data_IF_975220644032
#
_entry.id   IF_975220644032
#
_cell.length_a   1.000
_cell.length_b   1.000
_cell.length_c   1.000
_cell.angle_alpha   90.00
_cell.angle_beta   90.00
_cell.angle_gamma   90.00
#
_symmetry.space_group_name_H-M   'P 1'
#
loop_
_entity.id
_entity.type
_entity.pdbx_description
1 polymer ?
#
# COMPACT_ATOMS: atom_id res chain seq x y z
N UNK A 1 -5.77 -3.24 -13.80
CA UNK A 1 -5.77 -4.37 -12.17
C UNK A 1 -6.27 -4.29 -10.83
N UNK A 2 -4.68 -3.38 -10.78
CA UNK A 2 -5.08 -2.85 -8.82
C UNK A 2 -6.13 -2.26 -8.46
N UNK A 3 -6.66 -1.38 -9.49
CA UNK A 3 -7.96 -0.51 -9.06
C UNK A 3 -9.11 -1.82 -8.69
N UNK A 4 -8.94 -2.90 -9.78
CA UNK A 4 -10.01 -3.46 -9.17
C UNK A 4 -10.10 -4.37 -7.92
N UNK A 5 -8.63 -4.57 -7.65
CA UNK A 5 -8.74 -4.93 -6.74
C UNK A 5 -8.50 -4.38 -5.19
N UNK A 6 -8.42 -3.23 -5.45
CA UNK A 6 -9.25 -2.03 -4.14
C UNK A 6 -10.58 -1.72 -3.85
N UNK A 7 -11.09 -1.79 -5.36
CA UNK A 7 -12.77 -2.25 -5.35
C UNK A 7 -13.44 -3.46 -4.51
N UNK A 8 -12.57 -4.47 -4.92
CA UNK A 8 -13.17 -5.59 -4.30
C UNK A 8 -12.93 -5.97 -3.01
N UNK A 9 -11.74 -4.97 -2.36
CA UNK A 9 -11.72 -4.81 -0.57
C UNK A 9 -11.83 -4.32 -0.14
N UNK A 10 -12.46 -2.70 -0.77
CA UNK A 10 -13.99 -2.01 -0.32
C UNK A 10 -15.18 -2.64 -0.29
N UNK A 11 -15.62 -3.32 -1.45
CA UNK A 11 -16.47 -4.03 -1.14
C UNK A 11 -16.68 -5.46 -0.25
N UNK A 12 -15.81 -5.87 -0.16
CA UNK A 12 -15.55 -6.63 1.05
C UNK A 12 -15.54 -6.41 2.58
N UNK A 13 -14.74 -5.22 2.67
CA UNK A 13 -15.07 -4.21 3.99
C UNK A 13 -16.42 -4.15 4.48
N UNK A 14 -17.09 -3.49 3.20
CA UNK A 14 -18.37 -3.27 2.90
C UNK A 14 -19.58 -4.05 3.68
N UNK A 15 -19.23 -5.29 3.01
CA UNK A 15 -19.96 -6.65 3.15
C UNK A 15 -20.07 -6.72 4.40
N UNK A 16 -18.91 -6.71 5.58
CA UNK A 16 -18.56 -7.19 6.64
C UNK A 16 -19.35 -5.68 7.68
N UNK A 17 -19.46 -5.05 7.08
CA UNK A 17 -20.79 -4.05 7.79
C UNK A 17 -21.72 -4.17 8.24
N UNK A 18 -22.35 -4.85 6.60
CA UNK A 18 -23.88 -5.26 6.67
C UNK A 18 -24.16 -6.96 6.82
N UNK A 19 -23.10 -7.72 7.42
CA UNK A 19 -23.30 -9.19 7.42
C UNK A 19 -23.69 -9.23 8.75
N UNK A 20 -25.09 -9.92 9.15
CA UNK A 20 -25.30 -10.23 10.46
C UNK A 20 -25.30 -11.83 10.58
N UNK A 21 -24.12 -12.04 11.26
CA UNK A 21 -23.85 -13.47 11.42
C UNK A 21 -22.43 -14.05 11.13
N UNK A 22 -21.82 -15.33 10.64
CA UNK A 22 -21.35 -16.13 10.28
C UNK A 22 -21.34 -16.32 8.61
N UNK A 23 -20.93 -15.68 8.22
CA UNK A 23 -21.54 -16.28 6.81
C UNK A 23 -20.24 -16.10 6.03
N UNK A 24 -19.57 -16.92 5.21
CA UNK A 24 -18.29 -16.58 4.03
C UNK A 24 -18.58 -15.29 3.92
N UNK A 25 -17.87 -13.81 3.68
CA UNK A 25 -17.80 -12.68 3.14
C UNK A 25 -16.66 -12.75 2.19
N UNK A 26 -17.32 -12.15 0.81
CA UNK A 26 -16.25 -12.15 -0.25
C UNK A 26 -16.57 -10.56 -0.62
N UNK A 27 -15.55 -9.49 -1.02
CA UNK A 27 -15.68 -8.95 -2.03
C UNK A 27 -15.53 -9.01 -3.40
N UNK A 28 -15.97 -9.00 -4.65
CA UNK A 28 -16.10 -8.88 -6.12
C UNK A 28 -16.32 -7.57 -6.68
N UNK A 29 -15.31 -7.08 -7.56
CA UNK A 29 -15.31 -6.10 -7.80
C UNK A 29 -14.68 -5.98 -9.65
N UNK A 30 -15.09 -5.11 -10.71
CA UNK A 30 -14.80 -5.02 -11.86
C UNK A 30 -14.82 -4.32 -12.50
N UNK A 31 -13.67 -3.60 -13.22
CA UNK A 31 -13.28 -2.48 -14.00
C UNK A 31 -13.03 -3.06 -15.29
N UNK A 32 -13.88 -2.30 -16.17
CA UNK A 32 -13.41 -2.78 -17.65
C UNK A 32 -13.50 -1.25 -18.67
N UNK A 33 -12.90 -1.08 -19.71
CA UNK A 33 -12.92 -0.47 -20.66
C UNK A 33 -12.99 -1.66 -21.96
N UNK A 34 -14.54 -1.29 -22.49
CA UNK A 34 -14.98 -2.01 -23.64
C UNK A 34 -15.75 -1.12 -24.65
N UNK A 35 -15.96 -1.68 -25.68
CA UNK A 35 -16.44 -0.96 -26.57
C UNK A 35 -16.91 0.32 -26.42
N UNK A 36 -17.08 1.02 -27.25
CA UNK A 36 -18.10 2.06 -27.19
C UNK A 36 -18.60 2.46 -28.91
N UNK A 37 -19.26 3.79 -29.18
CA UNK A 37 -20.24 3.87 -30.25
C UNK A 37 -19.14 4.72 -31.12
N UNK A 38 -17.99 5.44 -30.40
CA UNK A 38 -16.92 6.06 -30.57
C UNK A 38 -15.67 5.10 -30.75
N UNK A 39 -14.70 4.48 -31.97
CA UNK A 39 -13.75 4.14 -31.57
C UNK A 39 -12.93 4.32 -30.19
N UNK A 40 -12.54 3.60 -29.55
CA UNK A 40 -11.26 3.81 -28.33
C UNK A 40 -10.10 3.40 -28.95
N UNK A 41 -9.10 4.37 -28.76
CA UNK A 41 -7.48 4.34 -29.39
C UNK A 41 -6.87 2.63 -28.09
N UNK A 42 -7.18 3.17 -26.57
CA UNK A 42 -6.88 2.07 -25.83
C UNK A 42 -7.43 0.76 -26.37
N UNK A 43 -6.46 -0.30 -25.36
CA UNK A 43 -7.65 -2.30 -26.06
C UNK A 43 -8.60 -2.18 -25.15
N UNK A 44 -9.28 -2.67 -25.96
CA UNK A 44 -10.67 -3.55 -24.44
C UNK A 44 -10.35 -4.31 -23.76
N UNK A 45 -10.26 -3.96 -22.33
CA UNK A 45 -9.54 -4.98 -21.59
C UNK A 45 -10.75 -5.07 -20.48
N UNK A 46 -10.70 -5.85 -19.64
CA UNK A 46 -11.74 -6.07 -18.59
C UNK A 46 -10.42 -6.65 -17.13
N UNK A 47 -10.72 -6.13 -15.57
CA UNK A 47 -10.12 -6.66 -14.67
C UNK A 47 -11.19 -7.03 -13.77
N UNK A 48 -11.32 -8.17 -13.43
CA UNK A 48 -12.20 -8.89 -12.10
C UNK A 48 -10.85 -8.81 -11.28
N UNK A 49 -11.48 -8.34 -9.99
CA UNK A 49 -11.09 -8.81 -8.69
C UNK A 49 -11.99 -9.73 -7.68
N UNK A 50 -11.52 -10.70 -6.62
CA UNK A 50 -12.25 -11.05 -6.17
C UNK A 50 -11.37 -10.86 -4.09
N UNK A 51 -11.80 -10.57 -2.83
CA UNK A 51 -11.41 -10.33 -1.91
C UNK A 51 -11.87 -11.10 -1.19
N UNK A 52 -11.08 -11.92 -0.07
CA UNK A 52 -12.42 -12.91 0.92
C UNK A 52 -11.38 -12.95 2.12
N UNK A 53 -11.38 -13.44 3.02
CA UNK A 53 -10.75 -13.63 4.45
C UNK A 53 -9.34 -14.59 4.24
N UNK A 54 -9.61 -15.18 3.24
CA UNK A 54 -8.25 -16.17 2.76
C UNK A 54 -7.28 -15.95 1.48
N UNK A 55 -7.91 -14.70 1.03
CA UNK A 55 -6.73 -14.64 -0.39
C UNK A 55 -7.57 -13.53 -1.20
N UNK A 56 -6.29 -13.24 -2.07
CA UNK A 56 -6.89 -12.18 -3.48
C UNK A 56 -6.63 -12.77 -4.42
N UNK A 57 -8.04 -12.75 -5.34
CA UNK A 57 -8.11 -13.39 -6.64
C UNK A 57 -8.02 -12.45 -7.85
N UNK A 58 -7.13 -12.43 -8.86
CA UNK A 58 -7.33 -11.05 -9.73
C UNK A 58 -7.28 -11.99 -11.25
N UNK A 59 -8.56 -11.60 -12.23
CA UNK A 59 -8.55 -11.97 -13.55
C UNK A 59 -8.38 -10.84 -14.41
N UNK A 60 -7.64 -10.88 -15.51
CA UNK A 60 -7.45 -9.87 -16.46
C UNK A 60 -7.88 -10.52 -17.90
N UNK A 61 -8.20 -9.99 -18.60
CA UNK A 61 -8.43 -9.82 -20.29
C UNK A 61 -8.70 -8.99 -20.65
N UNK A 62 -7.78 -9.18 -22.26
CA UNK A 62 -8.25 -7.93 -23.57
C UNK A 62 -8.97 -9.17 -24.43
N UNK A 63 -9.91 -8.24 -24.87
CA UNK A 63 -10.72 -8.43 -26.22
C UNK A 63 -10.85 -8.09 -26.96
N UNK A 64 -10.56 -9.11 -27.86
CA UNK A 64 -10.41 -8.88 -29.41
C UNK A 64 -11.40 -7.84 -29.83
N UNK A 65 -10.48 -6.34 -30.44
CA UNK A 65 -11.45 -5.36 -31.11
C UNK A 65 -12.12 -5.35 -31.88
N UNK A 66 -12.97 -4.91 -32.33
CA UNK A 66 -14.09 -4.93 -33.96
C UNK A 66 -14.55 -6.71 -34.12
N UNK A 67 -14.64 -7.03 -32.91
CA UNK A 67 -14.83 -8.54 -32.89
C UNK A 67 -16.10 -8.80 -32.02
N UNK A 68 -16.96 -8.03 -31.59
CA UNK A 68 -18.09 -7.98 -30.83
C UNK A 68 -18.78 -6.50 -30.70
N UNK A 69 -20.10 -6.57 -30.74
CA UNK A 69 -20.39 -5.16 -30.28
C UNK A 69 -20.11 -5.06 -28.64
N UNK A 70 -20.60 -3.93 -28.34
CA UNK A 70 -20.56 -3.48 -26.85
C UNK A 70 -21.15 -3.98 -25.72
N UNK A 71 -22.41 -4.81 -26.23
CA UNK A 71 -23.28 -5.64 -25.30
C UNK A 71 -23.39 -7.11 -25.48
N UNK A 72 -22.20 -7.54 -26.57
CA UNK A 72 -21.28 -8.84 -26.70
C UNK A 72 -20.30 -8.94 -25.78
N UNK A 73 -19.30 -7.99 -25.58
CA UNK A 73 -18.52 -7.39 -24.98
C UNK A 73 -19.10 -7.65 -23.24
N UNK A 74 -19.71 -6.90 -22.97
CA UNK A 74 -20.01 -6.86 -21.38
C UNK A 74 -20.59 -8.39 -21.08
N UNK A 75 -21.38 -8.94 -21.97
CA UNK A 75 -21.86 -10.40 -21.86
C UNK A 75 -21.13 -10.95 -21.74
N UNK A 76 -19.62 -11.35 -21.56
CA UNK A 76 -18.49 -12.07 -21.95
C UNK A 76 -18.30 -11.44 -20.29
N UNK A 77 -18.10 -10.44 -20.08
CA UNK A 77 -17.08 -9.53 -19.22
C UNK A 77 -18.58 -10.16 -17.72
N UNK A 78 -19.76 -10.35 -18.18
CA UNK A 78 -20.64 -10.71 -17.18
C UNK A 78 -20.58 -11.78 -17.04
N UNK A 79 -20.51 -13.02 -18.04
CA UNK A 79 -20.06 -14.37 -17.58
C UNK A 79 -18.84 -14.21 -16.82
N UNK A 80 -17.83 -14.13 -17.16
CA UNK A 80 -16.37 -13.85 -16.25
C UNK A 80 -17.26 -13.54 -14.49
N UNK A 81 -17.73 -12.43 -14.46
CA UNK A 81 -18.29 -11.96 -13.19
C UNK A 81 -18.80 -12.74 -13.05
N UNK A 82 -19.91 -13.48 -12.96
CA UNK A 82 -20.32 -14.65 -12.59
C UNK A 82 -19.83 -16.27 -12.19
N UNK A 83 -18.81 -16.47 -12.96
CA UNK A 83 -17.90 -17.67 -12.71
C UNK A 83 -16.94 -17.20 -11.51
N UNK A 84 -16.57 -15.81 -11.32
CA UNK A 84 -15.71 -15.91 -10.05
C UNK A 84 -16.59 -15.24 -8.88
N UNK A 85 -17.93 -15.21 -8.97
CA UNK A 85 -18.73 -15.16 -7.71
C UNK A 85 -19.24 -16.56 -7.63
N UNK A 86 -18.70 -17.55 -8.75
CA UNK A 86 -19.09 -18.94 -8.10
C UNK A 86 -18.03 -19.60 -7.53
N UNK A 87 -16.98 -18.77 -7.71
CA UNK A 87 -15.92 -19.24 -7.39
C UNK A 87 -15.83 -18.78 -5.63
N UNK A 88 -15.74 -17.58 -5.08
CA UNK A 88 -16.30 -17.01 -3.80
C UNK A 88 -17.48 -18.34 -3.23
N UNK A 89 -18.38 -18.40 -3.82
CA UNK A 89 -18.75 -19.25 -3.03
C UNK A 89 -18.60 -20.78 -2.90
N UNK A 90 -17.64 -21.10 -3.81
CA UNK A 90 -16.91 -22.20 -3.98
C UNK A 90 -18.55 -23.61 -4.55
N UNK A 91 -18.93 -23.07 -5.52
CA UNK A 91 -19.34 -23.78 -6.85
C UNK A 91 -18.49 -23.86 -7.60
N UNK A 92 -18.77 -25.09 -8.17
CA UNK A 92 -17.53 -25.84 -9.20
C UNK A 92 -18.05 -25.10 -10.82
N UNK A 93 -19.15 -25.43 -10.64
CA UNK A 93 -20.16 -25.32 -12.50
C UNK A 93 -19.67 -23.52 -12.72
N UNK A 94 -18.90 -23.53 -14.44
CA UNK A 94 -18.73 -22.63 -14.77
C UNK A 94 -19.87 -22.47 -15.77
N UNK A 95 -20.10 -20.58 -16.33
CA UNK A 95 -20.63 -20.49 -17.88
C UNK A 95 -19.46 -20.56 -18.06
N UNK A 96 -19.92 -20.72 -19.81
CA UNK A 96 -19.18 -20.54 -20.81
C UNK A 96 -18.88 -18.93 -21.04
N UNK A 97 -18.23 -18.28 -20.95
CA UNK A 97 -17.45 -17.11 -20.99
C UNK A 97 -17.68 -16.51 -22.93
N UNK A 98 -17.90 -17.66 -23.70
CA UNK A 98 -17.44 -17.33 -25.15
C UNK A 98 -16.73 -16.90 -25.43
N UNK A 99 -15.67 -16.81 -24.74
CA UNK A 99 -14.03 -16.62 -25.12
C UNK A 99 -13.65 -16.51 -26.49
N UNK A 100 -12.50 -16.11 -27.41
CA UNK A 100 -12.14 -16.25 -28.56
C UNK A 100 -10.60 -17.02 -28.16
N UNK A 101 -10.73 -17.63 -29.46
CA UNK A 101 -9.04 -18.27 -29.51
C UNK A 101 -7.66 -17.57 -28.93
N UNK A 102 -7.84 -16.54 -29.16
CA UNK A 102 -7.04 -15.03 -29.66
C UNK A 102 -7.27 -14.24 -28.18
N UNK A 103 -8.38 -14.54 -26.89
CA UNK A 103 -8.48 -13.82 -25.71
C UNK A 103 -7.87 -14.61 -24.85
N UNK A 104 -6.88 -14.59 -24.11
CA UNK A 104 -6.50 -15.10 -22.77
C UNK A 104 -6.82 -14.30 -21.31
N UNK A 105 -7.55 -15.26 -20.54
CA UNK A 105 -7.57 -15.01 -19.44
C UNK A 105 -6.63 -15.12 -18.62
N UNK A 106 -5.85 -14.20 -18.23
CA UNK A 106 -4.93 -13.84 -17.23
C UNK A 106 -5.20 -14.00 -15.52
N UNK A 107 -4.93 -15.26 -14.66
CA UNK A 107 -5.28 -15.46 -13.54
C UNK A 107 -4.00 -15.18 -12.44
N UNK A 108 -4.51 -14.10 -11.38
CA UNK A 108 -3.85 -13.92 -10.29
C UNK A 108 -4.18 -14.77 -8.66
N UNK A 109 -3.43 -15.34 -8.53
CA UNK A 109 -3.98 -15.58 -6.98
C UNK A 109 -3.14 -15.44 -5.94
N UNK A 110 -2.95 -14.91 -4.67
CA UNK A 110 -2.40 -14.87 -3.78
C UNK A 110 -3.30 -15.67 -2.58
N UNK A 111 -2.61 -16.42 -1.74
CA UNK A 111 -3.35 -16.72 -0.49
C UNK A 111 -2.64 -16.30 0.80
N UNK A 112 -3.51 -15.87 1.63
CA UNK A 112 -2.75 -15.16 2.81
C UNK A 112 -2.66 -16.08 3.61
N UNK A 113 -0.90 -15.61 4.28
CA UNK A 113 -0.37 -16.21 5.36
C UNK A 113 -1.83 -16.38 6.74
N UNK A 114 -1.62 -17.15 7.74
CA UNK A 114 -2.75 -16.60 8.57
C UNK A 114 -2.11 -15.36 9.48
N UNK A 115 -1.01 -14.87 9.69
CA UNK A 115 -0.95 -13.83 10.54
C UNK A 115 -1.25 -12.53 9.24
N UNK A 116 -1.73 -12.79 8.44
CA UNK A 116 -2.30 -11.20 7.08
C UNK A 116 -3.61 -11.44 7.23
N UNK A 117 -4.55 -12.54 7.80
CA UNK A 117 -5.68 -12.93 7.38
C UNK A 117 -5.91 -11.93 9.33
N UNK A 118 -5.01 -12.66 10.55
CA UNK A 118 -5.44 -11.86 11.51
C UNK A 118 -5.13 -10.40 11.68
N UNK A 119 -3.64 -9.72 10.84
CA UNK A 119 -3.46 -8.25 10.85
C UNK A 119 -4.93 -8.02 9.64
N UNK A 120 -5.68 -8.05 8.38
CA UNK A 120 -6.37 -7.52 7.90
C UNK A 120 -7.97 -7.52 8.72
N UNK A 121 -7.99 -8.61 9.66
CA UNK A 121 -9.41 -8.63 10.30
C UNK A 121 -9.26 -7.55 11.75
N UNK A 122 -8.13 -7.68 12.15
CA UNK A 122 -7.28 -6.35 13.12
C UNK A 122 -7.47 -7.12 14.51
N UNK A 123 -7.10 -8.43 14.57
CA UNK A 123 -6.85 -9.65 15.57
C UNK A 123 -5.29 -9.23 16.24
N UNK A 124 -4.69 -8.97 15.18
CA UNK A 124 -3.17 -8.17 15.36
C UNK A 124 -3.15 -6.75 14.84
N UNK A 125 -2.11 -6.20 15.52
CA UNK A 125 -1.86 -4.74 14.69
C UNK A 125 -0.48 -4.84 14.09
N UNK A 126 0.13 -5.78 14.69
CA UNK A 126 1.67 -5.41 13.73
C UNK A 126 2.30 -7.39 13.33
N UNK A 127 2.71 -7.55 12.07
CA UNK A 127 3.40 -8.78 11.87
C UNK A 127 4.72 -8.83 11.17
N UNK A 128 5.57 -8.86 11.71
CA UNK A 128 6.86 -9.06 11.76
C UNK A 128 7.15 -9.75 10.47
N UNK A 129 7.96 -9.90 9.09
CA UNK A 129 8.98 -10.24 8.36
C UNK A 129 10.70 -9.96 8.31
N UNK A 130 10.99 -10.98 7.90
CA UNK A 130 12.42 -11.02 8.10
C UNK A 130 13.32 -11.91 9.06
N UNK A 131 14.39 -11.66 9.48
CA UNK A 131 15.46 -12.54 10.25
C UNK A 131 14.45 -12.20 11.84
N UNK A 132 14.36 -13.64 12.62
CA UNK A 132 14.04 -13.29 13.76
C UNK A 132 14.78 -13.62 14.80
N UNK A 133 15.70 -13.93 14.92
CA UNK A 133 17.03 -14.19 15.48
C UNK A 133 17.30 -12.92 16.33
N UNK A 134 17.66 -13.19 17.85
CA UNK A 134 18.18 -12.55 18.20
C UNK A 134 18.00 -10.52 18.32
N UNK A 135 16.70 -10.34 18.05
CA UNK A 135 16.45 -8.94 17.29
C UNK A 135 15.19 -8.74 18.58
N UNK A 136 15.54 -7.15 19.19
CA UNK A 136 14.64 -6.75 20.04
C UNK A 136 12.86 -6.76 19.74
N UNK A 137 12.21 -7.02 20.70
CA UNK A 137 10.75 -7.00 19.88
C UNK A 137 9.91 -5.81 19.52
N UNK A 138 10.57 -4.56 19.37
CA UNK A 138 10.92 -2.91 18.77
C UNK A 138 12.03 -2.23 18.02
N UNK A 139 11.76 -2.08 16.57
CA UNK A 139 12.45 -1.85 16.13
C UNK A 139 13.19 -0.09 16.37
N UNK A 140 14.46 -0.40 16.73
CA UNK A 140 15.24 1.18 17.66
C UNK A 140 14.78 2.23 16.37
N UNK A 141 15.26 1.64 14.87
CA UNK A 141 15.02 2.37 14.02
C UNK A 141 14.02 2.17 12.94
N UNK A 142 12.70 3.10 12.54
CA UNK A 142 12.02 2.42 11.47
C UNK A 142 11.78 3.40 10.56
N UNK A 143 11.75 2.76 9.40
CA UNK A 143 11.66 3.08 8.06
C UNK A 143 9.93 3.06 7.33
N UNK A 144 9.11 4.16 7.94
CA UNK A 144 7.52 4.14 7.46
C UNK A 144 8.10 4.26 5.86
N UNK A 145 6.80 3.75 5.26
CA UNK A 145 6.90 4.02 3.47
C UNK A 145 5.84 3.10 2.90
N UNK A 146 5.24 3.26 1.73
CA UNK A 146 4.27 2.87 1.01
C UNK A 146 5.51 1.78 -0.27
N UNK A 147 6.88 2.13 -0.47
CA UNK A 147 7.59 1.33 -0.73
C UNK A 147 6.88 0.91 -1.93
N UNK A 148 6.16 1.40 -2.91
CA UNK A 148 5.79 1.01 -4.14
C UNK A 148 5.97 1.69 -5.58
N UNK A 149 7.01 1.45 -6.26
CA UNK A 149 7.59 1.00 -5.74
C UNK A 149 9.22 1.07 -4.82
N UNK A 150 9.31 0.44 -3.92
CA UNK A 150 10.87 0.27 -3.74
C UNK A 150 12.30 0.68 -4.34
N UNK A 151 13.16 1.88 -4.11
CA UNK A 151 14.09 2.41 -5.11
C UNK A 151 15.26 2.91 -4.46
N UNK A 152 16.13 3.59 -5.39
CA UNK A 152 17.70 3.85 -4.43
C UNK A 152 17.30 4.79 -3.73
N UNK A 153 16.42 5.75 -3.65
CA UNK A 153 16.31 6.39 -2.74
C UNK A 153 15.72 6.30 -1.32
N UNK A 154 15.45 5.50 -1.47
CA UNK A 154 14.68 4.44 -0.40
C UNK A 154 16.18 3.56 0.43
N UNK A 155 17.04 2.76 -0.21
CA UNK A 155 17.44 2.13 0.48
C UNK A 155 18.71 2.82 0.49
N UNK A 156 18.99 4.43 0.02
CA UNK A 156 20.53 5.10 0.45
C UNK A 156 19.77 5.96 1.41
N UNK A 157 18.46 6.30 1.80
CA UNK A 157 17.96 7.02 3.08
C UNK A 157 18.30 5.89 4.24
N UNK A 158 17.96 4.42 3.94
CA UNK A 158 18.11 3.76 4.90
C UNK A 158 19.94 2.72 5.29
N UNK A 159 20.64 3.05 4.57
CA UNK A 159 22.13 2.85 4.51
C UNK A 159 22.70 4.11 5.41
N UNK A 160 22.29 5.52 5.16
CA UNK A 160 22.60 6.71 5.75
C UNK A 160 22.21 6.21 7.24
N UNK A 161 20.99 6.57 7.60
CA UNK A 161 20.49 6.19 8.83
C UNK A 161 21.34 4.98 9.37
N UNK A 162 21.54 4.01 8.78
CA UNK A 162 22.46 3.58 9.77
C UNK A 162 23.85 3.13 10.06
N UNK A 163 24.04 4.07 9.38
CA UNK A 163 25.33 4.74 9.49
C UNK A 163 26.00 5.45 10.34
N UNK A 164 24.65 6.42 10.35
CA UNK A 164 24.61 7.58 11.60
C UNK A 164 23.79 7.38 12.76
N UNK A 165 23.01 6.17 13.05
CA UNK A 165 22.57 5.81 14.15
C UNK A 165 23.22 4.53 14.84
N UNK A 166 24.54 3.83 14.27
CA UNK A 166 24.69 2.61 14.60
C UNK A 166 23.65 1.33 14.87
N UNK A 167 22.56 1.24 14.05
CA UNK A 167 21.46 0.49 14.37
C UNK A 167 21.17 0.19 13.51
N UNK A 168 20.43 -1.25 13.20
CA UNK A 168 19.78 -1.11 11.44
C UNK A 168 18.58 -1.02 11.48
N UNK A 169 17.77 -0.41 10.27
CA UNK A 169 17.10 -0.14 10.03
C UNK A 169 15.99 -1.11 9.47
N UNK A 170 14.59 -1.20 9.98
CA UNK A 170 13.87 -1.56 9.79
C UNK A 170 12.85 -1.17 9.53
N UNK A 171 12.13 -1.80 8.09
CA UNK A 171 10.65 -1.12 7.52
C UNK A 171 9.74 -1.25 7.96
N UNK A 172 8.90 -0.33 7.49
CA UNK A 172 7.34 -0.40 8.29
C UNK A 172 6.42 -0.26 6.55
N UNK A 173 5.24 -1.09 6.54
CA UNK A 173 4.05 -0.52 5.38
C UNK A 173 2.87 -1.01 6.38
N UNK A 174 2.01 0.41 6.65
CA UNK A 174 0.85 0.31 6.69
C UNK A 174 -0.22 -0.59 5.99
N UNK A 175 -1.04 -1.31 6.27
CA UNK A 175 -1.56 -2.03 5.35
C UNK A 175 -3.62 -1.54 5.45
N UNK A 176 -3.23 -0.34 6.37
CA UNK A 176 -4.13 0.81 7.15
C UNK A 176 -3.68 2.02 5.71
N UNK A 177 -4.31 2.48 5.17
CA UNK A 177 -4.70 4.41 4.41
C UNK A 177 -5.67 4.99 5.15
N UNK A 178 -5.81 6.29 5.56
CA UNK A 178 -6.11 7.29 5.52
C UNK A 178 -7.68 6.87 4.90
N UNK A 179 -7.41 7.20 3.49
CA UNK A 179 -8.31 7.69 2.30
C UNK A 179 -8.37 6.82 0.90
N UNK A 180 -7.88 5.48 1.28
CA UNK A 180 -7.45 4.40 0.82
C UNK A 180 -7.89 3.02 1.37
N UNK A 181 -9.28 1.93 0.83
CA UNK A 181 -8.93 0.10 1.21
C UNK A 181 -7.95 -0.14 2.06
N UNK A 182 -7.63 -1.31 2.59
CA UNK A 182 -6.52 -1.61 2.93
C UNK A 182 -5.89 -2.64 1.75
N UNK A 183 -4.66 -2.68 2.37
CA UNK A 183 -3.92 -3.52 1.03
C UNK A 183 -4.20 -4.86 1.21
N UNK A 184 -4.55 -5.25 -0.36
CA UNK A 184 -5.19 -6.62 -0.58
C UNK A 184 -3.62 -7.51 -0.24
N UNK A 185 -4.04 -9.46 0.13
CA UNK A 185 -2.56 -10.01 -0.04
C UNK A 185 -1.90 -9.54 -1.03
N UNK A 186 -2.27 -9.91 -2.45
CA UNK A 186 -1.62 -9.45 -3.45
C UNK A 186 -0.45 -8.26 -3.17
N UNK A 187 -1.25 -6.95 -2.85
CA UNK A 187 -0.54 -5.79 -3.07
C UNK A 187 0.98 -5.99 -1.64
N UNK A 188 0.52 -6.67 -0.27
CA UNK A 188 1.23 -7.06 0.80
C UNK A 188 2.16 -7.73 0.30
N UNK A 189 2.00 -8.89 -0.67
CA UNK A 189 3.07 -10.05 -1.00
C UNK A 189 4.04 -9.36 -2.01
N UNK A 190 3.26 -7.93 -3.22
CA UNK A 190 4.12 -7.78 -4.09
C UNK A 190 5.35 -6.58 -3.60
N UNK A 191 4.81 -5.69 -2.35
CA UNK A 191 5.41 -4.90 -1.70
C UNK A 191 7.06 -5.96 -0.80
N UNK A 192 6.73 -6.86 -0.72
CA UNK A 192 7.74 -7.36 0.42
C UNK A 192 8.46 -8.44 -0.24
N UNK A 193 8.13 -8.73 -1.27
CA UNK A 193 9.30 -9.39 -2.27
C UNK A 193 10.30 -8.51 -3.20
N UNK A 194 9.79 -7.02 -2.68
CA UNK A 194 11.23 -5.90 -2.60
C UNK A 194 12.00 -6.04 -2.38
N UNK A 195 11.98 -6.98 -1.00
CA UNK A 195 12.99 -6.72 0.58
C UNK A 195 14.30 -7.70 0.07
N UNK A 196 15.21 -7.84 0.67
CA UNK A 196 16.32 -8.54 0.56
C UNK A 196 16.20 -9.52 2.03
N UNK A 197 16.47 -10.83 2.48
CA UNK A 197 16.16 -11.71 2.81
C UNK A 197 16.89 -11.41 4.57
N UNK A 198 17.79 -10.30 4.17
CA UNK A 198 18.27 -9.42 5.84
C UNK A 198 17.42 -8.48 6.05
N UNK A 199 16.89 -7.73 5.63
CA UNK A 199 16.14 -6.59 5.88
C UNK A 199 14.66 -7.37 6.49
N UNK A 200 14.33 -6.84 7.44
CA UNK A 200 12.79 -6.44 8.08
C UNK A 200 11.85 -5.57 8.07
N UNK A 201 10.84 -6.18 7.68
CA UNK A 201 9.61 -5.66 7.24
C UNK A 201 8.53 -5.47 8.03
N UNK A 202 8.39 -4.69 9.01
CA UNK A 202 7.02 -4.43 9.70
C UNK A 202 5.39 -4.20 8.79
N UNK A 203 4.26 -5.62 8.73
CA UNK A 203 2.64 -4.93 8.20
C UNK A 203 2.37 -4.75 9.41
N UNK A 204 1.56 -3.54 9.20
CA UNK A 204 1.25 -3.00 10.42
C UNK A 204 -0.27 -1.98 10.43
N UNK A 205 -1.22 -1.70 10.96
CA UNK A 205 -2.14 -1.22 11.33
C UNK A 205 -2.04 0.14 11.70
N UNK A 206 -1.19 1.11 11.12
CA UNK A 206 -1.00 2.06 11.68
C UNK A 206 -0.64 3.07 10.75
N UNK A 207 -2.06 3.69 10.46
CA UNK A 207 -1.75 4.51 9.17
C UNK A 207 -1.30 6.15 9.51
N UNK A 208 -1.21 6.32 10.40
CA UNK A 208 -0.32 7.78 10.79
C UNK A 208 0.71 7.73 11.95
N UNK A 209 1.31 8.64 11.90
CA UNK A 209 2.82 8.83 12.46
C UNK A 209 2.47 8.97 14.17
N UNK A 210 1.00 9.26 14.67
CA UNK A 210 0.46 8.90 16.03
C UNK A 210 0.67 7.43 16.22
N UNK A 211 -0.37 6.87 15.51
CA UNK A 211 -0.47 5.30 15.83
C UNK A 211 1.06 4.33 15.52
N UNK A 212 1.66 5.22 14.73
CA UNK A 212 3.16 4.28 14.55
C UNK A 212 4.22 4.72 16.38
N UNK A 213 3.53 5.42 16.54
CA UNK A 213 4.60 6.21 18.01
C UNK A 213 3.81 5.33 18.85
N UNK A 214 2.18 5.14 18.77
CA UNK A 214 1.96 3.96 19.45
C UNK A 214 1.95 2.35 20.05
N UNK A 215 2.21 1.99 18.23
CA UNK A 215 2.80 0.53 18.41
C UNK A 215 4.26 0.78 18.50
N UNK A 216 5.14 1.53 18.55
CA UNK A 216 6.65 1.56 18.47
C UNK A 216 6.84 3.08 19.12
N UNK A 217 7.50 2.90 20.28
CA UNK A 217 7.66 4.02 21.51
C UNK A 217 8.75 3.88 21.79
N UNK A 218 9.63 4.89 21.88
CA UNK A 218 11.16 5.60 21.60
C UNK A 218 11.83 4.76 20.22
N UNK A 219 10.73 4.74 19.36
CA UNK A 219 11.47 4.52 17.67
C UNK A 219 12.24 5.71 17.19
N UNK A 220 12.89 5.92 16.27
CA UNK A 220 13.55 6.65 15.55
C UNK A 220 13.04 6.70 14.07
N UNK A 221 12.24 8.02 14.00
CA UNK A 221 11.63 7.28 12.45
C UNK A 221 12.49 7.78 11.38
N UNK A 222 12.65 6.61 10.17
CA UNK A 222 13.11 7.85 8.99
C UNK A 222 12.02 8.25 8.00
N UNK A 223 12.48 9.41 7.84
CA UNK A 223 11.39 10.52 6.77
C UNK A 223 11.75 11.49 5.92
N UNK A 224 11.40 11.21 5.03
CA UNK A 224 11.68 12.73 3.70
C UNK A 224 10.91 13.81 4.56
N UNK A 225 11.14 15.21 4.52
CA UNK A 225 10.83 16.89 4.78
C UNK A 225 9.41 16.89 4.08
N UNK A 226 8.96 15.79 3.31
CA UNK A 226 7.38 15.94 2.60
C UNK A 226 6.96 15.18 3.52
N UNK A 227 6.55 14.21 4.00
CA UNK A 227 6.46 13.38 5.42
C UNK A 227 6.25 13.85 6.60
N UNK A 228 7.27 14.79 7.18
CA UNK A 228 7.65 15.46 8.16
C UNK A 228 7.00 16.45 7.99
N UNK A 229 6.18 17.50 6.79
CA UNK A 229 5.63 18.71 6.91
C UNK A 229 4.14 18.13 6.61
N UNK A 230 3.43 17.14 6.63
CA UNK A 230 2.47 16.27 6.82
C UNK A 230 2.17 15.56 8.07
N UNK A 231 3.11 15.46 9.41
CA UNK A 231 2.98 15.23 10.59
C UNK A 231 2.49 16.59 11.01
N UNK A 232 3.22 17.52 10.52
CA UNK A 232 2.95 18.58 11.67
C UNK A 232 1.55 19.60 10.85
N UNK A 233 0.62 19.12 10.28
CA UNK A 233 0.02 19.56 9.07
C UNK A 233 -1.19 19.66 9.66
N UNK A 234 -2.14 20.46 10.26
CA UNK A 234 -3.32 20.50 10.63
C UNK A 234 -4.61 20.01 9.95
N UNK A 235 -4.56 19.82 8.65
CA UNK A 235 -5.48 19.22 7.43
C UNK A 235 -5.31 17.54 7.83
N UNK A 236 -4.42 17.08 8.58
CA UNK A 236 -4.52 15.85 8.97
C UNK A 236 -5.03 15.19 10.48
N UNK A 237 -6.06 16.56 10.71
CA UNK A 237 -6.29 16.47 12.66
C UNK A 237 -7.20 17.06 11.96
N UNK A 238 -8.05 16.85 11.27
CA UNK A 238 -9.64 17.39 10.98
C UNK A 238 -9.12 19.33 10.98
N UNK A 239 -8.33 19.33 10.72
CA UNK A 239 -8.31 20.87 10.89
C UNK A 239 -7.96 21.14 11.87
N UNK A 240 -8.03 20.62 12.88
CA UNK A 240 -8.12 21.30 14.38
C UNK A 240 -6.56 21.45 14.77
N UNK A 241 -5.99 22.77 14.98
CA UNK A 241 -4.82 22.57 15.35
C UNK A 241 -4.22 22.16 16.66
N UNK A 242 -5.18 22.45 17.86
CA UNK A 242 -5.42 22.01 18.64
C UNK A 242 -4.97 20.47 19.25
N UNK A 243 -6.09 19.64 18.46
CA UNK A 243 -5.64 18.02 18.07
C UNK A 243 -4.40 18.09 17.52
N UNK A 244 -4.25 18.91 16.31
CA UNK A 244 -2.82 18.47 15.69
C UNK A 244 -1.66 18.64 16.95
N UNK A 245 -1.12 19.67 17.94
CA UNK A 245 -0.65 19.87 19.02
C UNK A 245 -0.76 18.74 20.21
N UNK A 246 -1.73 18.68 20.46
CA UNK A 246 -1.99 16.81 21.19
C UNK A 246 -1.01 16.33 20.68
N UNK A 247 -1.26 15.75 19.49
CA UNK A 247 -0.70 14.61 18.95
C UNK A 247 0.72 14.15 18.97
N UNK A 248 1.05 15.76 18.52
CA UNK A 248 2.81 15.86 18.23
C UNK A 248 3.34 15.41 19.99
N UNK A 249 2.48 16.28 20.78
CA UNK A 249 3.25 16.16 22.03
C UNK A 249 3.27 14.59 23.11
N UNK A 250 2.23 13.90 22.39
CA UNK A 250 2.05 12.63 22.67
C UNK A 250 3.16 11.83 21.89
N UNK A 251 3.03 12.14 20.48
CA UNK A 251 4.87 11.32 20.03
C UNK A 251 6.00 11.57 20.69
N UNK A 252 6.09 13.12 21.14
CA UNK A 252 7.05 13.36 22.22
C UNK A 252 6.68 12.81 23.22
N UNK A 253 6.08 12.60 23.72
CA UNK A 253 6.04 11.89 25.34
C UNK A 253 6.56 10.59 24.75
N UNK A 254 5.63 9.87 23.77
CA UNK A 254 6.11 8.36 23.83
C UNK A 254 7.98 7.94 22.92
N UNK A 255 8.43 9.18 23.42
CA UNK A 255 9.91 9.06 23.26
C UNK A 255 10.49 8.99 21.65
N UNK A 256 9.57 9.22 20.81
CA UNK A 256 9.94 8.86 19.46
C UNK A 256 10.63 10.22 18.88
N UNK A 257 11.12 9.76 17.66
CA UNK A 257 12.19 11.26 16.78
C UNK A 257 12.40 10.74 15.71
N UNK A 258 12.63 11.36 14.98
CA UNK A 258 12.96 11.58 13.47
C UNK A 258 14.33 12.13 12.85
N UNK A 259 14.39 11.00 11.76
CA UNK A 259 15.76 11.06 11.03
C UNK A 259 15.14 12.26 10.18
N UNK A 260 15.37 12.93 9.74
CA UNK A 260 14.83 13.82 8.69
C UNK A 260 15.92 14.05 6.90
N UNK A 261 15.20 13.20 6.23
CA UNK A 261 15.90 13.57 4.42
C UNK A 261 15.63 14.37 4.27
N UNK A 262 15.92 15.61 3.42
CA UNK A 262 15.94 16.42 2.21
C UNK A 262 14.82 15.99 1.15
N UNK A 263 13.85 16.43 0.72
CA UNK A 263 13.25 16.11 -0.48
C UNK A 263 13.02 16.99 -1.57
N UNK A 264 13.31 16.88 -3.03
CA UNK A 264 12.66 17.58 -4.04
C UNK A 264 11.48 17.54 -4.32
N UNK A 265 10.49 18.34 -4.23
CA UNK A 265 9.28 18.77 -4.18
C UNK A 265 9.08 19.25 -5.48
N UNK A 266 9.88 19.36 -6.44
CA UNK A 266 9.83 19.65 -7.92
C UNK A 266 9.78 21.76 -7.80
N UNK A 267 9.04 22.11 -6.68
CA UNK A 267 10.02 23.21 -6.57
C UNK A 267 11.41 24.01 -6.28
N UNK A 268 12.15 23.10 -5.99
CA UNK A 268 13.32 22.96 -4.83
C UNK A 268 13.60 21.74 -4.34
N UNK A 269 14.33 21.76 -4.02
CA UNK A 269 15.63 20.92 -2.52
C UNK A 269 14.90 21.73 -1.02
N UNK A 270 13.67 20.75 -0.40
CA UNK A 270 13.42 21.37 0.91
C UNK A 270 13.90 20.42 1.66
N UNK A 271 14.82 21.06 2.78
CA UNK A 271 15.42 20.89 3.78
C UNK A 271 14.62 20.94 5.20
N UNK A 272 15.35 20.23 6.52
CA UNK A 272 14.68 20.54 7.86
C UNK A 272 14.38 22.00 8.12
N UNK A 273 15.60 22.65 7.98
CA UNK A 273 15.70 24.20 8.14
C UNK A 273 14.17 24.67 7.33
N UNK A 274 13.95 24.62 6.33
CA UNK A 274 12.88 24.95 5.88
C UNK A 274 11.60 24.90 6.09
N UNK A 275 11.24 23.68 7.02
CA UNK A 275 10.13 23.74 7.32
C UNK A 275 9.65 24.60 8.64
N UNK A 276 8.29 25.20 8.98
CA UNK A 276 8.24 25.68 9.67
C UNK A 276 7.40 24.84 10.69
N UNK A 277 7.96 24.01 11.63
CA UNK A 277 7.45 23.23 12.75
C UNK A 277 7.37 23.95 14.27
N UNK A 278 6.72 23.05 14.72
CA UNK A 278 5.95 23.37 16.38
C UNK A 278 7.28 23.14 16.92
N UNK A 279 7.69 24.17 17.98
CA UNK A 279 8.83 23.74 19.12
C UNK A 279 9.18 22.41 19.57
N UNK A 280 8.25 21.70 19.66
CA UNK A 280 7.80 19.85 20.85
C UNK A 280 8.32 18.91 19.34
N UNK A 281 7.92 19.42 18.12
CA UNK A 281 8.19 18.38 16.97
C UNK A 281 9.78 18.59 16.25
N UNK A 282 10.10 19.84 16.23
CA UNK A 282 11.40 20.26 16.16
C UNK A 282 12.39 19.35 16.75
N UNK A 283 12.53 19.67 18.02
CA UNK A 283 13.49 19.02 19.15
C UNK A 283 12.97 18.08 19.15
N UNK A 284 12.99 17.49 18.10
CA UNK A 284 12.67 15.29 18.09
C UNK A 284 12.91 14.99 16.85
N UNK A 285 13.32 16.19 15.89
CA UNK A 285 14.13 16.22 14.56
C UNK A 285 15.77 16.39 14.35
N UNK A 286 16.32 14.81 13.87
CA UNK A 286 17.90 14.97 13.22
C UNK A 286 18.03 15.30 11.57
N UNK A 287 18.19 16.34 11.25
CA UNK A 287 18.56 16.67 9.82
C UNK A 287 19.47 15.81 9.32
N UNK A 288 19.23 15.21 8.29
CA UNK A 288 20.53 14.92 7.26
C UNK A 288 21.11 15.78 6.21
N UNK A 289 22.55 16.46 6.14
CA UNK A 289 22.96 17.24 5.08
C UNK A 289 22.48 16.87 3.67
N UNK A 290 22.51 17.78 3.07
CA UNK A 290 22.12 17.95 1.17
C UNK A 290 23.42 17.36 0.86
N UNK A 291 24.41 17.24 1.27
CA UNK A 291 25.58 16.80 1.07
C UNK A 291 25.91 15.45 1.02
N UNK A 292 25.20 14.88 2.09
CA UNK A 292 25.24 13.49 2.14
C UNK A 292 23.98 12.72 1.30
N UNK A 293 22.55 13.57 1.39
CA UNK A 293 21.51 12.85 0.90
C UNK A 293 21.11 13.66 -0.37
N UNK A 294 21.18 13.51 -1.45
CA UNK A 294 20.29 14.22 -2.65
C UNK A 294 19.76 13.04 -3.44
N UNK A 295 18.70 12.36 -3.62
CA UNK A 295 18.29 11.73 -4.82
C UNK A 295 16.78 11.84 -5.00
N UNK A 296 16.86 12.47 -6.65
CA UNK A 296 15.33 12.78 -7.25
C UNK A 296 14.61 11.85 -7.46
N UNK A 297 14.82 10.53 -7.44
CA UNK A 297 13.97 9.48 -7.72
C UNK A 297 12.45 9.66 -6.97
N UNK A 298 11.67 9.39 -7.23
CA UNK A 298 10.24 8.76 -6.81
C UNK A 298 9.92 7.84 -7.14
N UNK A 299 8.85 6.84 -6.12
CA UNK A 299 7.90 5.99 -6.56
C UNK A 299 7.26 6.59 -7.96
N UNK A 300 6.42 7.58 -7.79
CA UNK A 300 5.72 8.34 -9.13
C UNK A 300 5.90 7.87 -10.43
N UNK A 301 7.28 8.65 -10.21
CA UNK A 301 8.19 8.88 -11.58
C UNK A 301 7.75 7.15 -11.93
N UNK A 302 8.30 6.48 -11.00
CA UNK A 302 9.16 5.20 -11.67
C UNK A 302 7.67 4.21 -11.75
N UNK A 303 6.67 4.83 -11.24
CA UNK A 303 4.92 4.06 -12.22
C UNK A 303 4.78 4.54 -13.50
N UNK A 304 5.30 6.08 -13.52
CA UNK A 304 4.18 6.32 -14.79
C UNK A 304 6.08 6.35 -15.96
N UNK A 305 7.16 5.41 -16.04
CA UNK A 305 7.92 5.49 -16.54
C UNK A 305 7.62 4.12 -17.46
N UNK A 306 8.41 3.96 -18.54
CA UNK A 306 8.56 2.35 -19.55
C UNK A 306 8.70 2.02 -18.16
N UNK A 307 8.48 0.29 -18.61
CA UNK A 307 9.00 -0.67 -17.52
C UNK A 307 10.01 -0.85 -17.77
N UNK A 308 11.03 -1.25 -17.31
CA UNK A 308 12.76 -1.41 -17.64
C UNK A 308 12.72 -2.63 -18.33
N UNK A 309 13.35 -2.13 -19.57
CA UNK A 309 14.10 -3.90 -20.15
C UNK A 309 14.42 -4.79 -19.58
N UNK A 310 14.40 -5.61 -19.69
CA UNK A 310 15.22 -6.96 -18.93
C UNK A 310 16.39 -7.59 -19.69
#
# INVERSE_FOLDING_TARGET
EPVGRAMAMAAYLRAHRYAAGRWPIAGVACTAALATERPKRGPHRAHLALQDDRQTVSWSIELAKEKRSRKEEEAVVGALLLNLVAEACGVDQRIDAGLRPDEQLHTTRTMALPAWQDLLAGRTNAVRHGPTANQPDRPPVLFPGAFNPLHQGHRRMAQIAEGRLGQPVEFEISVLNVDKPPLDFREMETRLAQFSAGQTVWLTRTPTFLAKAAQFPGAIFVVGTDTLARIADPRYYGGDQAACQAALETIARLGCRFLVFGRNLGQGFVQLCDLDLLPVLKDRCMAVAEHEFREDVSSTELRSGPAPEK
#
